data_IF_818197264423
#
_entry.id   IF_818197264423
#
_cell.length_a   1.000
_cell.length_b   1.000
_cell.length_c   1.000
_cell.angle_alpha   90.00
_cell.angle_beta   90.00
_cell.angle_gamma   90.00
#
_symmetry.space_group_name_H-M   'P 1'
#
loop_
_entity.id
_entity.type
_entity.pdbx_description
1 polymer ?
#
# COMPACT_ATOMS: atom_id res chain seq x y z
N UNK A 1 -14.99 18.81 -3.37
CA UNK A 1 -13.88 18.41 -2.00
C UNK A 1 -12.89 19.48 -2.90
N UNK A 2 -12.44 20.31 -1.72
CA UNK A 2 -11.03 20.87 -2.63
C UNK A 2 -10.07 19.77 -2.63
N UNK A 3 -8.67 20.22 -3.14
CA UNK A 3 -7.70 19.55 -3.79
C UNK A 3 -7.37 18.87 -2.36
N UNK A 4 -6.74 19.61 -1.06
CA UNK A 4 -6.41 18.87 0.46
C UNK A 4 -7.22 17.90 1.04
N UNK A 5 -8.51 18.03 0.87
CA UNK A 5 -9.68 17.63 1.46
C UNK A 5 -9.65 16.19 0.86
N UNK A 6 -9.23 15.93 -0.66
CA UNK A 6 -9.01 14.64 -1.68
C UNK A 6 -8.01 14.04 -0.80
N UNK A 7 -6.72 14.92 -0.60
CA UNK A 7 -5.64 14.30 -0.28
C UNK A 7 -6.09 13.38 1.22
N UNK A 8 -6.32 14.25 1.82
CA UNK A 8 -6.36 13.54 3.42
C UNK A 8 -7.70 12.54 3.37
N UNK A 9 -8.55 12.66 2.80
CA UNK A 9 -9.31 11.39 2.58
C UNK A 9 -9.10 10.25 1.88
N UNK A 10 -8.08 10.37 0.86
CA UNK A 10 -7.26 9.42 0.23
C UNK A 10 -6.02 8.67 1.17
N UNK A 11 -5.22 9.52 1.95
CA UNK A 11 -4.21 8.82 3.25
C UNK A 11 -4.85 8.29 4.06
N UNK A 12 -6.32 9.04 4.52
CA UNK A 12 -7.17 7.97 5.54
C UNK A 12 -6.82 6.64 5.13
N UNK A 13 -7.94 6.17 3.65
CA UNK A 13 -8.49 5.69 3.34
C UNK A 13 -7.34 3.90 3.08
N UNK A 14 -6.40 5.09 2.56
CA UNK A 14 -4.88 3.80 2.11
C UNK A 14 -4.26 3.28 3.31
N UNK A 15 -4.29 4.17 4.92
CA UNK A 15 -4.38 3.49 6.32
C UNK A 15 -5.49 2.61 6.54
N UNK A 16 -6.13 2.35 6.56
CA UNK A 16 -7.31 1.43 6.76
C UNK A 16 -7.21 0.52 5.43
N UNK A 17 -7.00 0.39 4.20
CA UNK A 17 -6.13 -0.71 3.61
C UNK A 17 -4.84 -1.06 3.97
N UNK A 18 -4.20 -0.21 4.44
CA UNK A 18 -2.56 -1.15 4.41
C UNK A 18 -3.03 -2.17 6.05
N UNK A 19 -3.93 -1.58 7.07
CA UNK A 19 -4.10 -2.02 8.17
C UNK A 19 -5.01 -3.75 7.53
N UNK A 20 -5.86 -3.33 6.71
CA UNK A 20 -7.00 -4.73 5.88
C UNK A 20 -5.78 -5.53 5.31
N UNK A 21 -5.09 -5.28 4.34
CA UNK A 21 -3.86 -5.99 3.65
C UNK A 21 -2.68 -6.83 4.78
N UNK A 22 -2.31 -5.87 5.76
CA UNK A 22 -1.58 -6.27 6.51
C UNK A 22 -1.53 -7.31 7.42
N UNK A 23 -2.69 -7.81 7.47
CA UNK A 23 -3.00 -9.35 8.30
C UNK A 23 -3.42 -10.53 7.03
N UNK A 24 -3.20 -10.16 5.74
CA UNK A 24 -3.41 -11.09 4.45
C UNK A 24 -1.30 -11.22 3.97
N UNK A 25 -1.04 -10.26 4.32
CA UNK A 25 0.14 -10.07 3.93
C UNK A 25 1.07 -11.45 3.29
N UNK A 26 1.79 -12.22 4.14
CA UNK A 26 2.92 -13.62 3.78
C UNK A 26 1.96 -14.44 3.90
N UNK A 27 0.57 -14.08 3.19
CA UNK A 27 0.00 -15.91 3.44
C UNK A 27 0.19 -16.53 2.25
N UNK A 28 -1.02 -17.83 1.29
CA UNK A 28 -0.73 -18.48 1.19
C UNK A 28 0.59 -18.43 -0.75
N UNK A 29 0.26 -16.72 -1.17
CA UNK A 29 0.44 -16.63 -2.74
C UNK A 29 2.21 -16.17 -2.04
N UNK A 30 2.33 -15.80 -0.70
CA UNK A 30 3.63 -15.01 -0.72
C UNK A 30 4.43 -15.95 0.55
N UNK A 31 4.42 -16.85 0.89
CA UNK A 31 4.83 -18.21 1.99
C UNK A 31 6.43 -17.16 2.69
N UNK A 32 7.31 -17.15 1.76
CA UNK A 32 8.37 -16.67 2.23
C UNK A 32 8.89 -15.75 3.11
N UNK A 33 7.20 -14.45 3.16
CA UNK A 33 7.37 -13.60 3.54
C UNK A 33 6.43 -14.30 5.28
N UNK A 34 5.63 -15.12 5.43
CA UNK A 34 4.97 -15.47 6.64
C UNK A 34 5.50 -15.09 7.88
N UNK A 35 7.13 -15.42 7.86
CA UNK A 35 8.11 -15.54 9.17
C UNK A 35 9.02 -14.20 9.60
N UNK A 36 8.43 -13.13 8.29
CA UNK A 36 9.27 -11.76 8.65
C UNK A 36 8.68 -10.82 9.03
N UNK A 37 9.48 -10.15 10.37
CA UNK A 37 9.19 -9.18 10.96
C UNK A 37 9.18 -8.13 9.66
N UNK A 38 8.21 -7.16 9.85
CA UNK A 38 7.56 -6.61 8.49
C UNK A 38 8.03 -7.30 7.56
N UNK A 39 6.80 -7.55 6.27
CA UNK A 39 6.95 -7.92 5.41
C UNK A 39 7.20 -6.85 3.88
N UNK A 40 8.13 -6.82 4.11
CA UNK A 40 9.27 -6.03 2.65
C UNK A 40 9.21 -7.28 1.62
N UNK A 41 8.45 -7.44 0.80
CA UNK A 41 8.73 -8.57 -0.17
C UNK A 41 9.64 -8.32 -1.63
N UNK A 42 10.51 -7.36 -1.97
CA UNK A 42 10.92 -7.37 -2.91
C UNK A 42 11.48 -5.42 -2.65
N UNK A 43 12.57 -5.72 -3.25
CA UNK A 43 13.33 -4.09 -2.88
C UNK A 43 13.28 -3.43 -3.75
N UNK A 44 12.55 -3.67 -5.38
CA UNK A 44 11.76 -2.76 -6.40
C UNK A 44 10.80 -1.85 -5.95
N UNK A 45 9.80 -2.81 -5.02
CA UNK A 45 8.85 -1.96 -4.06
C UNK A 45 9.16 -1.08 -3.56
N UNK A 46 10.40 -0.88 -3.34
CA UNK A 46 10.40 0.13 -2.53
C UNK A 46 11.43 1.84 -3.35
N UNK A 47 11.82 0.72 -4.50
CA UNK A 47 12.30 1.76 -5.17
C UNK A 47 11.11 2.27 -6.06
N UNK A 48 9.91 2.32 -6.52
CA UNK A 48 9.18 2.39 -7.05
C UNK A 48 7.79 3.26 -6.18
N UNK A 49 7.71 2.83 -4.53
CA UNK A 49 7.67 3.69 -4.13
C UNK A 49 8.28 5.21 -3.92
N UNK A 50 9.96 4.89 -3.64
CA UNK A 50 10.35 6.13 -3.83
C UNK A 50 10.04 6.93 -5.18
N UNK A 51 10.14 6.75 -5.84
CA UNK A 51 9.74 7.20 -7.47
C UNK A 51 8.17 8.05 -7.15
N UNK A 52 7.61 7.40 -6.86
CA UNK A 52 6.12 7.75 -6.72
C UNK A 52 6.00 8.66 -5.77
N UNK A 53 6.74 8.58 -4.58
CA UNK A 53 6.64 9.67 -4.06
C UNK A 53 7.05 11.35 -4.20
N UNK A 54 8.44 11.23 -4.84
CA UNK A 54 8.91 12.12 -5.68
C UNK A 54 8.47 12.91 -6.54
N UNK A 55 7.70 12.02 -7.67
CA UNK A 55 7.13 12.51 -8.80
C UNK A 55 5.33 12.91 -8.63
N UNK A 56 4.71 12.11 -7.96
CA UNK A 56 3.56 12.51 -7.92
C UNK A 56 2.71 13.21 -6.19
N UNK A 57 3.54 13.15 -5.25
CA UNK A 57 3.61 14.16 -4.05
C UNK A 57 4.57 15.04 -3.90
N UNK A 58 5.63 15.09 -4.47
CA UNK A 58 7.11 16.09 -4.56
C UNK A 58 7.49 15.67 -2.70
N UNK A 59 7.53 14.39 -2.48
CA UNK A 59 8.04 13.92 -1.31
C UNK A 59 9.30 13.33 -1.26
N UNK A 60 10.18 13.27 -0.91
CA UNK A 60 11.20 12.92 -0.90
C UNK A 60 11.53 12.22 0.36
N UNK A 61 11.25 10.66 0.43
CA UNK A 61 11.78 9.92 1.14
C UNK A 61 12.78 9.11 1.95
N UNK A 62 13.11 9.38 2.86
CA UNK A 62 14.94 8.70 3.41
C UNK A 62 14.99 7.39 3.63
N UNK A 63 16.24 7.19 3.11
CA UNK A 63 16.80 5.98 3.25
C UNK A 63 17.52 5.28 4.16
N UNK A 64 17.18 3.69 4.97
CA UNK A 64 17.32 3.56 5.94
C UNK A 64 18.81 3.06 6.10
N UNK A 65 19.61 3.17 5.36
CA UNK A 65 20.52 2.11 4.58
C UNK A 65 19.96 0.30 4.78
N UNK A 66 19.18 0.20 5.01
CA UNK A 66 18.88 -1.31 4.90
C UNK A 66 18.58 -1.48 3.43
N UNK A 67 18.54 -3.34 3.42
CA UNK A 67 18.76 -3.84 2.30
C UNK A 67 17.14 -3.58 1.36
N UNK A 68 16.22 -3.37 1.91
CA UNK A 68 15.58 -2.80 1.62
C UNK A 68 15.43 -0.98 1.87
N UNK A 69 15.55 -0.31 1.03
CA UNK A 69 15.93 1.30 1.51
C UNK A 69 15.01 2.31 2.64
N UNK A 70 13.59 1.68 2.44
CA UNK A 70 12.31 2.14 3.08
C UNK A 70 12.40 1.18 4.34
N UNK A 71 12.91 0.21 5.03
CA UNK A 71 12.74 -0.31 6.42
C UNK A 71 13.47 0.21 7.42
N UNK A 72 12.61 0.91 8.43
CA UNK A 72 13.27 1.11 9.50
C UNK A 72 12.64 -0.09 10.74
N UNK A 73 13.76 0.57 12.01
CA UNK A 73 13.33 -0.60 13.09
C UNK A 73 11.95 -1.11 13.38
N UNK A 74 10.74 -0.72 13.10
CA UNK A 74 9.49 -0.76 12.89
C UNK A 74 8.72 -1.09 11.70
N UNK A 75 9.43 -1.22 10.77
CA UNK A 75 8.92 -1.74 9.70
C UNK A 75 9.25 -0.48 8.47
N UNK A 76 8.23 -0.49 7.81
CA UNK A 76 8.60 0.33 6.40
C UNK A 76 8.06 1.82 6.67
N UNK A 77 8.94 2.55 6.52
CA UNK A 77 8.80 4.12 6.98
C UNK A 77 7.65 5.03 6.18
N UNK A 78 7.80 4.37 5.28
CA UNK A 78 7.08 5.51 3.71
C UNK A 78 5.55 5.05 4.79
N UNK A 79 4.47 6.55 4.20
CA UNK A 79 3.37 6.48 4.79
C UNK A 79 2.45 5.98 3.76
N UNK A 80 0.89 5.01 3.66
CA UNK A 80 0.81 3.73 2.86
C UNK A 80 0.09 4.59 1.53
N UNK A 81 -0.55 6.10 1.41
CA UNK A 81 -0.73 6.42 0.36
C UNK A 81 1.05 6.61 -0.87
N UNK A 82 1.54 6.87 -0.05
CA UNK A 82 2.66 6.63 -0.61
C UNK A 82 3.32 5.68 -1.02
N UNK A 83 2.82 4.58 -0.97
CA UNK A 83 3.29 2.97 -1.36
C UNK A 83 1.94 2.09 -2.11
N UNK A 84 1.52 2.72 -2.94
CA UNK A 84 0.02 2.04 -3.07
C UNK A 84 0.57 0.21 -3.44
N UNK A 85 1.57 0.00 -4.18
CA UNK A 85 1.82 -1.14 -4.69
C UNK A 85 2.20 -1.98 -3.42
N UNK A 86 2.47 -1.66 -1.97
CA UNK A 86 2.20 -2.50 -1.36
C UNK A 86 1.54 -2.60 -0.27
N UNK A 87 0.56 -1.19 -0.28
CA UNK A 87 -0.61 -1.04 0.33
C UNK A 87 -1.87 -1.85 -0.42
N UNK A 88 -2.28 -1.50 -1.52
CA UNK A 88 -3.44 -2.14 -2.53
C UNK A 88 -3.26 -2.99 -2.77
N UNK A 89 -1.84 -3.75 -3.37
CA UNK A 89 -1.91 -4.87 -4.13
C UNK A 89 -1.47 -6.08 -2.79
N UNK A 90 -2.17 -7.11 -2.88
CA UNK A 90 -2.28 -8.19 -2.00
C UNK A 90 -2.20 -9.34 -3.23
N UNK A 91 -0.82 -9.76 -2.45
CA UNK A 91 -0.61 -11.02 -3.84
C UNK A 91 -1.54 -11.90 -4.04
N UNK A 92 -2.27 -12.55 -2.97
CA UNK A 92 -3.45 -13.24 -3.17
C UNK A 92 -4.45 -13.15 -3.86
N UNK A 93 -5.50 -11.96 -3.34
CA UNK A 93 -6.27 -11.67 -4.09
C UNK A 93 -5.73 -10.77 -5.89
N UNK A 94 -4.72 -10.13 -5.71
CA UNK A 94 -4.44 -9.88 -7.21
C UNK A 94 -4.29 -11.14 -8.19
N UNK A 95 -3.70 -12.14 -7.84
CA UNK A 95 -3.54 -13.12 -8.92
C UNK A 95 -4.90 -14.01 -9.46
N UNK A 96 -5.88 -13.99 -8.21
CA UNK A 96 -6.88 -14.87 -8.06
C UNK A 96 -8.69 -14.28 -7.93
N UNK A 97 -7.93 -12.94 -7.91
CA UNK A 97 -9.57 -11.88 -7.38
C UNK A 97 -10.36 -12.23 -6.38
N UNK A 98 -9.93 -13.30 -5.35
CA UNK A 98 -10.81 -13.64 -4.55
C UNK A 98 -9.58 -14.21 -3.77
N UNK A 99 -9.89 -14.34 -1.74
CA UNK A 99 -9.07 -15.50 -1.00
C UNK A 99 -10.43 -16.46 -0.54
N UNK A 100 -9.99 -17.05 0.32
CA UNK A 100 -11.07 -17.58 1.24
C UNK A 100 -12.00 -17.48 2.30
N UNK A 101 -11.78 -15.65 2.50
CA UNK A 101 -12.29 -14.57 3.16
C UNK A 101 -13.39 -13.66 2.72
N UNK A 102 -14.03 -14.26 2.17
CA UNK A 102 -15.39 -13.57 1.27
C UNK A 102 -15.81 -12.44 1.98
N UNK A 103 -16.13 -12.08 3.38
CA UNK A 103 -15.95 -11.50 4.40
C UNK A 103 -14.92 -9.77 4.06
N UNK A 104 -13.19 -10.26 4.04
CA UNK A 104 -12.11 -9.86 3.96
C UNK A 104 -12.37 -8.92 2.64
N UNK A 105 -12.68 -10.15 1.46
CA UNK A 105 -12.74 -9.80 -0.29
C UNK A 105 -13.56 -8.10 -0.07
N UNK A 106 -14.96 -8.72 0.35
CA UNK A 106 -15.73 -7.19 0.18
C UNK A 106 -15.51 -6.24 0.35
N UNK A 107 -14.68 -6.74 1.97
CA UNK A 107 -13.88 -4.84 2.50
C UNK A 107 -12.81 -4.67 1.64
N UNK A 108 -12.08 -5.56 0.85
CA UNK A 108 -10.88 -4.59 0.22
C UNK A 108 -11.27 -4.32 -0.84
N UNK A 109 -12.54 -5.03 -1.72
CA UNK A 109 -12.80 -4.44 -2.81
C UNK A 109 -13.57 -3.05 -2.74
N UNK A 110 -14.46 -2.85 -1.64
CA UNK A 110 -14.94 -1.51 -0.89
C UNK A 110 -14.36 -0.16 -0.87
N UNK A 111 -13.27 -0.84 0.05
CA UNK A 111 -11.93 0.36 -0.12
C UNK A 111 -11.49 0.38 -1.57
N UNK A 112 -10.70 -0.49 -2.06
CA UNK A 112 -10.30 -0.62 -3.66
C UNK A 112 -10.78 0.01 -4.23
N UNK A 113 -12.03 0.24 -4.07
CA UNK A 113 -12.67 0.94 -5.58
C UNK A 113 -13.21 2.34 -5.11
N UNK A 114 -12.99 2.71 -3.87
CA UNK A 114 -13.40 3.93 -3.24
C UNK A 114 -12.01 4.88 -3.22
N UNK A 115 -11.01 3.90 -2.97
CA UNK A 115 -9.87 5.07 -3.40
C UNK A 115 -9.32 4.82 -5.27
N UNK A 116 -9.58 4.60 -5.99
CA UNK A 116 -9.54 4.67 -7.03
C UNK A 116 -10.65 5.63 -7.56
N UNK A 117 -11.41 5.80 -7.32
CA UNK A 117 -12.49 7.09 -7.59
C UNK A 117 -12.32 8.08 -7.05
N UNK A 118 -11.65 8.27 -5.66
CA UNK A 118 -11.53 9.62 -5.25
C UNK A 118 -9.68 9.51 -5.82
N UNK A 119 -8.72 9.26 -5.99
CA UNK A 119 -7.95 9.22 -6.89
C UNK A 119 -7.65 9.74 -8.14
N UNK A 120 -8.84 9.60 -8.93
CA UNK A 120 -9.73 9.56 -10.36
C UNK A 120 -9.89 10.99 -10.21
N UNK A 121 -10.87 11.55 -9.03
CA UNK A 121 -11.24 12.73 -9.12
C UNK A 121 -9.76 13.86 -8.60
N UNK A 122 -9.08 13.47 -8.21
CA UNK A 122 -7.63 14.08 -7.46
C UNK A 122 -6.71 14.27 -8.81
N UNK A 123 -6.85 13.46 -9.54
CA UNK A 123 -6.32 13.77 -10.88
C UNK A 123 -7.03 14.81 -12.45
N UNK A 124 -8.21 15.09 -11.66
CA UNK A 124 -8.85 15.76 -12.94
C UNK A 124 -9.21 17.16 -12.03
N UNK A 125 -8.46 17.00 -11.20
CA UNK A 125 -8.72 18.53 -10.11
C UNK A 125 -7.59 19.68 -10.04
#
# INVERSE_FOLDING_TARGET
MKKGELRAAISRLYREMSELTRTKCGGRACPDMIHKAYRCCDRLHCEMTIEHAEKDWGIRLPTSGHQFPLMGPAGCTAAPHLRPWCTLHQCQIQAVGSTNDPSWDRKYFRLRNKLIQLERQLAES
#
